data_IF_310907163583
#
_entry.id   IF_310907163583
#
_cell.length_a   1.000
_cell.length_b   1.000
_cell.length_c   1.000
_cell.angle_alpha   90.00
_cell.angle_beta   90.00
_cell.angle_gamma   90.00
#
_symmetry.space_group_name_H-M   'P 1'
#
loop_
_entity.id
_entity.type
_entity.pdbx_description
1 polymer ?
#
# COMPACT_ATOMS: atom_id res chain seq x y z
N UNK A 1 23.66 -64.74 26.63
CA UNK A 1 21.99 -64.28 26.11
C UNK A 1 22.00 -63.31 26.92
N UNK A 2 20.90 -62.31 26.52
CA UNK A 2 19.54 -62.75 25.66
C UNK A 2 19.43 -61.63 24.68
N UNK A 3 17.98 -61.62 24.10
CA UNK A 3 17.30 -60.34 23.48
C UNK A 3 16.88 -59.21 24.40
N UNK A 4 17.44 -58.36 23.77
CA UNK A 4 16.44 -57.10 23.14
C UNK A 4 15.09 -56.66 23.61
N UNK A 5 15.44 -55.18 24.52
CA UNK A 5 13.88 -54.38 24.44
C UNK A 5 14.93 -52.81 25.06
N UNK A 6 14.92 -51.76 23.77
CA UNK A 6 13.45 -51.27 23.33
C UNK A 6 12.86 -50.11 23.96
N UNK A 7 12.69 -49.04 23.45
CA UNK A 7 12.24 -48.01 23.74
C UNK A 7 11.58 -46.87 24.94
N UNK A 8 12.62 -45.44 24.36
CA UNK A 8 11.90 -44.54 24.53
C UNK A 8 12.26 -43.36 23.80
N UNK A 9 11.02 -42.66 22.71
CA UNK A 9 11.36 -41.67 21.86
C UNK A 9 10.29 -40.57 22.87
N UNK A 10 11.46 -39.89 22.45
CA UNK A 10 10.89 -38.01 23.17
C UNK A 10 11.47 -37.08 21.96
N UNK A 11 10.32 -36.97 21.17
CA UNK A 11 10.43 -35.52 20.35
C UNK A 11 9.81 -34.38 21.01
N UNK A 12 10.56 -33.82 21.51
CA UNK A 12 10.24 -32.03 22.08
C UNK A 12 10.40 -31.21 20.48
N UNK A 13 9.06 -31.28 20.19
CA UNK A 13 9.04 -30.81 18.93
C UNK A 13 8.73 -28.98 19.30
N UNK A 14 9.49 -28.30 19.62
CA UNK A 14 8.98 -26.89 19.67
C UNK A 14 8.84 -26.32 18.66
N UNK A 15 7.44 -26.38 18.89
CA UNK A 15 6.64 -25.58 18.02
C UNK A 15 6.79 -24.25 17.70
N UNK A 16 7.86 -23.25 18.05
CA UNK A 16 7.93 -22.03 17.66
C UNK A 16 7.36 -21.33 17.08
N UNK A 17 5.91 -21.09 17.52
CA UNK A 17 4.88 -19.84 17.23
C UNK A 17 5.42 -18.38 16.87
N UNK A 18 6.15 -18.38 15.79
CA UNK A 18 6.41 -16.48 15.54
C UNK A 18 5.52 -15.57 15.31
N UNK A 19 5.01 -15.00 16.04
CA UNK A 19 3.59 -14.51 16.13
C UNK A 19 4.57 -12.88 15.28
N UNK A 20 4.50 -12.93 14.25
CA UNK A 20 4.85 -11.73 13.20
C UNK A 20 3.55 -10.45 13.45
N UNK A 21 4.12 -9.94 14.91
CA UNK A 21 3.97 -8.28 15.37
C UNK A 21 4.12 -7.39 14.58
N UNK A 22 2.94 -7.25 13.30
CA UNK A 22 2.63 -6.10 12.51
C UNK A 22 2.54 -5.16 13.27
N UNK A 23 3.11 -4.37 14.43
CA UNK A 23 2.73 -2.95 14.74
C UNK A 23 2.70 -2.18 13.55
N UNK A 24 1.62 -0.91 14.15
CA UNK A 24 1.25 -0.24 13.08
C UNK A 24 2.22 0.50 12.95
N UNK A 25 3.15 0.56 11.49
CA UNK A 25 3.89 1.90 10.99
C UNK A 25 3.36 2.88 11.08
N UNK A 26 4.24 4.09 12.18
CA UNK A 26 4.12 5.39 12.43
C UNK A 26 4.50 6.19 11.09
N UNK A 27 2.53 6.65 10.52
CA UNK A 27 2.93 7.66 9.30
C UNK A 27 3.25 8.48 9.49
N UNK A 28 4.11 8.96 8.86
CA UNK A 28 4.74 10.64 8.77
C UNK A 28 3.81 11.79 8.61
N UNK A 29 4.07 13.11 8.53
CA UNK A 29 3.55 14.12 7.96
C UNK A 29 3.37 14.10 6.43
N UNK A 30 2.63 14.08 5.72
CA UNK A 30 2.82 14.29 4.19
C UNK A 30 4.11 15.02 3.20
N UNK A 31 4.65 15.18 2.42
CA UNK A 31 5.40 15.75 1.61
C UNK A 31 4.94 17.59 1.40
N UNK A 32 5.36 17.99 0.89
CA UNK A 32 5.03 19.43 -0.10
C UNK A 32 5.37 19.73 -1.08
N UNK A 33 5.11 18.55 -1.76
CA UNK A 33 4.88 17.80 -3.20
C UNK A 33 3.51 17.73 -4.01
N UNK A 34 2.68 17.20 -2.81
CA UNK A 34 1.13 16.45 -3.30
C UNK A 34 0.55 17.82 -2.57
N UNK A 35 -0.62 18.52 -3.50
CA UNK A 35 -1.46 19.40 -3.44
C UNK A 35 -2.14 19.06 -2.46
N UNK A 36 -3.49 20.12 -2.11
CA UNK A 36 -3.97 20.21 -1.13
C UNK A 36 -5.71 19.47 -1.80
N UNK A 37 -5.70 18.50 -1.26
CA UNK A 37 -6.95 17.70 -0.78
C UNK A 37 -6.86 16.60 -2.06
N UNK A 38 -5.40 16.62 -2.37
CA UNK A 38 -5.48 15.39 -3.17
C UNK A 38 -4.48 14.01 -2.18
N UNK A 39 -4.46 12.90 -2.66
CA UNK A 39 -3.50 12.16 -2.56
C UNK A 39 -2.52 11.73 -3.26
N UNK A 40 -1.25 11.50 -3.13
CA UNK A 40 -0.06 11.49 -4.18
C UNK A 40 1.01 10.21 -4.40
N UNK A 41 0.96 9.49 -5.41
CA UNK A 41 1.79 8.02 -5.20
C UNK A 41 3.33 7.95 -6.00
N UNK A 42 4.32 7.95 -5.50
CA UNK A 42 5.55 8.21 -5.63
C UNK A 42 5.80 6.20 -6.05
N UNK A 43 6.86 6.66 -7.38
CA UNK A 43 7.37 5.31 -8.02
C UNK A 43 8.16 4.84 -7.14
N UNK A 44 9.17 5.82 -6.05
CA UNK A 44 10.25 5.44 -5.13
C UNK A 44 9.41 5.17 -3.87
N UNK A 45 10.37 4.16 -3.02
CA UNK A 45 10.06 4.49 -1.55
C UNK A 45 10.54 6.07 -0.99
N UNK A 46 9.98 6.11 0.07
CA UNK A 46 9.83 7.19 0.95
C UNK A 46 9.56 8.69 0.04
N UNK A 47 8.61 8.74 -0.44
CA UNK A 47 8.29 9.64 -1.10
C UNK A 47 9.14 10.29 -2.74
N UNK A 48 10.26 9.56 -3.10
CA UNK A 48 11.44 9.53 -4.14
C UNK A 48 10.58 9.38 -5.42
N UNK A 49 11.63 10.32 -6.03
CA UNK A 49 11.40 9.72 -7.56
C UNK A 49 9.86 11.09 -8.52
N UNK A 50 9.60 10.17 -9.56
CA UNK A 50 8.63 10.36 -10.11
C UNK A 50 6.69 10.58 -9.36
N UNK A 51 6.14 11.60 -9.38
CA UNK A 51 4.72 11.75 -8.85
C UNK A 51 3.61 11.16 -9.62
N UNK A 52 2.78 11.17 -9.32
CA UNK A 52 0.88 10.94 -10.03
C UNK A 52 0.38 11.59 -8.56
N UNK A 53 -0.70 12.48 -9.15
CA UNK A 53 -1.53 12.83 -8.25
C UNK A 53 -3.08 12.82 -8.52
N UNK A 54 -3.84 11.86 -7.32
CA UNK A 54 -4.94 11.23 -7.64
C UNK A 54 -6.03 12.05 -6.97
N UNK A 55 -6.37 12.92 -7.72
CA UNK A 55 -7.92 13.88 -7.15
C UNK A 55 -8.79 12.79 -6.38
N UNK A 56 -9.58 12.16 -7.81
CA UNK A 56 -10.72 10.87 -7.41
C UNK A 56 -10.18 9.64 -7.47
N UNK A 57 -10.56 8.75 -6.78
CA UNK A 57 -10.15 7.33 -6.83
C UNK A 57 -11.19 6.84 -8.48
N UNK A 58 -10.48 5.89 -8.52
CA UNK A 58 -10.72 5.08 -9.71
C UNK A 58 -10.56 3.58 -9.39
N UNK A 59 -11.55 2.75 -10.21
CA UNK A 59 -11.45 0.95 -10.49
C UNK A 59 -10.21 0.84 -10.70
N UNK A 60 -9.10 1.12 -11.35
CA UNK A 60 -8.26 1.40 -12.59
C UNK A 60 -6.93 2.15 -12.12
N UNK A 61 -5.91 1.97 -12.47
CA UNK A 61 -4.77 3.05 -12.49
C UNK A 61 -4.11 3.22 -13.83
N UNK A 62 -4.69 2.28 -15.23
CA UNK A 62 -3.64 2.00 -16.03
C UNK A 62 -3.69 2.68 -17.05
N UNK A 63 -4.42 4.04 -16.53
CA UNK A 63 -4.78 5.20 -18.01
C UNK A 63 -3.78 6.43 -16.87
N UNK A 64 -3.27 6.42 -15.85
CA UNK A 64 -2.85 7.41 -15.18
C UNK A 64 -0.85 7.28 -15.05
N UNK A 65 -0.06 8.44 -14.85
CA UNK A 65 1.31 8.25 -15.51
C UNK A 65 2.06 9.30 -14.59
N UNK A 66 2.98 9.00 -14.26
CA UNK A 66 3.92 9.28 -13.29
C UNK A 66 4.33 10.25 -13.81
N UNK A 67 4.82 11.82 -13.11
CA UNK A 67 5.48 12.68 -14.14
C UNK A 67 6.59 13.27 -12.71
N UNK A 68 6.99 14.98 -13.16
CA UNK A 68 7.23 15.07 -14.51
C UNK A 68 7.85 14.55 -15.20
N UNK A 69 8.12 14.80 -16.74
CA UNK A 69 8.57 13.84 -17.90
C UNK A 69 10.50 13.86 -17.68
N UNK A 70 10.81 13.66 -16.40
CA UNK A 70 12.81 13.18 -16.39
C UNK A 70 12.76 12.79 -14.84
N UNK A 71 13.45 11.89 -14.62
CA UNK A 71 14.11 11.21 -13.44
C UNK A 71 13.30 9.92 -13.37
N UNK A 72 13.51 9.23 -12.10
CA UNK A 72 13.09 8.13 -11.94
C UNK A 72 11.99 7.64 -11.72
N UNK A 73 10.89 6.72 -12.54
CA UNK A 73 9.60 6.46 -12.67
C UNK A 73 9.07 7.64 -13.58
N UNK A 74 9.84 8.47 -14.68
CA UNK A 74 8.67 9.61 -15.52
C UNK A 74 8.52 8.54 -16.51
N UNK A 75 6.97 8.51 -16.84
CA UNK A 75 6.03 8.51 -17.88
C UNK A 75 5.61 6.65 -17.87
N UNK A 76 6.11 6.37 -16.46
CA UNK A 76 5.95 4.84 -16.27
C UNK A 76 4.35 4.74 -15.74
N UNK A 77 3.24 3.72 -16.15
CA UNK A 77 2.13 3.52 -15.31
C UNK A 77 2.11 3.53 -14.25
N UNK A 78 0.77 4.24 -13.39
CA UNK A 78 1.07 4.23 -11.76
C UNK A 78 0.45 2.91 -11.70
N UNK A 79 -0.42 2.35 -11.98
CA UNK A 79 -0.63 0.45 -11.92
C UNK A 79 0.46 -0.03 -11.67
N UNK A 80 1.11 -1.16 -11.39
CA UNK A 80 2.06 -1.96 -10.66
C UNK A 80 3.04 -1.70 -10.03
N UNK A 81 3.42 0.33 -10.49
CA UNK A 81 4.47 0.74 -10.13
C UNK A 81 4.98 1.94 -8.93
N UNK A 82 3.63 1.76 -8.57
CA UNK A 82 3.52 2.84 -7.12
C UNK A 82 4.78 1.90 -5.63
N UNK A 83 5.33 2.64 -5.31
CA UNK A 83 6.16 2.06 -4.18
C UNK A 83 5.98 2.77 -2.47
N UNK A 84 5.51 4.38 -2.99
CA UNK A 84 5.07 5.12 -1.56
C UNK A 84 4.02 6.20 -2.03
N UNK A 85 3.42 6.77 -1.08
CA UNK A 85 2.44 7.17 -1.09
C UNK A 85 2.21 8.49 0.57
N UNK A 86 1.53 9.50 -0.34
CA UNK A 86 1.36 10.81 0.99
C UNK A 86 -0.33 11.16 0.66
N UNK A 87 -1.18 11.43 1.60
CA UNK A 87 -2.11 11.66 1.83
C UNK A 87 -2.64 13.56 1.77
N UNK A 88 -2.89 13.94 1.04
CA UNK A 88 -2.88 15.94 1.85
C UNK A 88 -4.80 15.99 1.49
N UNK A 89 -5.64 15.22 1.84
CA UNK A 89 -6.99 14.95 2.96
C UNK A 89 -6.84 15.72 3.63
N UNK A 90 -8.18 16.39 4.49
CA UNK A 90 -8.12 17.34 5.14
C UNK A 90 -8.66 16.17 6.21
N UNK A 91 -10.08 15.18 6.23
CA UNK A 91 -11.05 14.40 7.13
C UNK A 91 -11.31 12.99 6.46
N UNK A 92 -10.82 12.68 5.26
CA UNK A 92 -11.15 11.84 4.65
C UNK A 92 -9.97 10.61 4.52
N UNK A 93 -9.85 9.21 4.61
CA UNK A 93 -8.82 8.19 4.52
C UNK A 93 -8.81 8.15 3.00
N UNK A 94 -7.67 7.68 2.38
CA UNK A 94 -7.26 7.03 1.32
C UNK A 94 -6.71 5.85 1.13
N UNK A 95 -7.29 4.93 0.43
CA UNK A 95 -7.19 3.38 0.06
C UNK A 95 -7.23 3.14 -0.86
N UNK A 96 -5.57 2.43 -1.50
CA UNK A 96 -5.25 1.69 -2.49
C UNK A 96 -5.04 0.20 -2.35
N UNK A 97 -5.71 -0.73 -3.26
CA UNK A 97 -5.78 -1.81 -3.32
C UNK A 97 -5.03 -2.57 -4.35
N UNK A 98 -4.77 -3.61 -4.24
CA UNK A 98 -4.11 -4.34 -5.16
C UNK A 98 -4.35 -4.87 -6.26
N UNK A 99 -5.70 -4.82 -6.65
CA UNK A 99 -6.81 -5.27 -7.54
C UNK A 99 -7.29 -4.06 -8.12
N UNK A 100 -7.87 -4.61 -9.56
CA UNK A 100 -8.99 -3.32 -9.93
C UNK A 100 -9.95 -3.72 -9.56
N UNK A 101 -11.43 -2.71 -9.29
CA UNK A 101 -12.32 -2.52 -9.29
C UNK A 101 -12.73 -2.33 -7.15
N UNK A 102 -11.13 -2.10 -6.47
CA UNK A 102 -11.33 -2.33 -5.27
C UNK A 102 -11.50 -3.48 -4.44
N UNK A 103 -10.33 -4.38 -5.27
CA UNK A 103 -10.44 -5.68 -4.67
C UNK A 103 -8.95 -6.22 -4.17
N UNK A 104 -8.86 -7.12 -3.44
CA UNK A 104 -7.78 -7.89 -2.91
C UNK A 104 -7.20 -7.38 -1.73
N UNK A 105 -5.89 -7.33 -1.49
CA UNK A 105 -5.41 -6.54 -0.36
C UNK A 105 -5.63 -5.27 -0.45
N UNK A 106 -5.29 -4.49 0.62
CA UNK A 106 -5.37 -2.78 0.59
C UNK A 106 -4.44 -2.21 1.70
N UNK A 107 -3.82 -1.28 1.26
CA UNK A 107 -3.55 -0.84 2.55
C UNK A 107 -4.54 0.89 2.35
N UNK A 108 -4.82 1.50 3.64
CA UNK A 108 -5.61 2.62 4.20
C UNK A 108 -4.43 3.66 4.80
N UNK A 109 -4.53 4.86 4.24
CA UNK A 109 -3.82 5.77 4.64
C UNK A 109 -4.41 7.00 5.26
N UNK A 110 -4.29 7.62 6.73
CA UNK A 110 -5.17 8.78 7.20
C UNK A 110 -4.76 10.13 6.33
N UNK A 111 -6.20 10.95 7.19
CA UNK A 111 -6.03 12.26 6.38
C UNK A 111 -4.51 13.03 6.91
N UNK A 112 -3.55 13.64 6.23
CA UNK A 112 -2.44 14.39 6.00
C UNK A 112 -1.51 13.41 6.81
N UNK A 113 -1.31 12.48 5.90
CA UNK A 113 -0.38 10.86 5.89
C UNK A 113 0.59 10.90 5.33
N UNK A 114 1.92 10.03 5.29
CA UNK A 114 2.49 9.39 3.98
C UNK A 114 3.08 8.16 4.94
N UNK A 115 3.18 7.08 4.16
CA UNK A 115 3.96 6.02 4.49
C UNK A 115 4.70 5.38 2.80
N UNK A 116 5.02 4.08 3.27
CA UNK A 116 5.43 3.32 2.18
C UNK A 116 4.31 2.39 1.90
N UNK A 117 4.26 1.66 0.43
CA UNK A 117 3.31 0.56 0.34
C UNK A 117 3.71 -1.06 1.25
N UNK A 118 2.94 -1.90 1.69
CA UNK A 118 3.18 -2.95 2.19
C UNK A 118 4.27 -3.54 1.17
N UNK A 119 4.78 -4.51 1.22
CA UNK A 119 5.23 -5.85 0.09
C UNK A 119 4.22 -6.42 -0.76
N UNK A 120 2.87 -6.73 -0.20
CA UNK A 120 2.16 -7.18 -0.77
C UNK A 120 1.39 -6.14 -1.63
N UNK A 121 1.58 -4.70 -1.61
CA UNK A 121 0.91 -3.71 -2.73
C UNK A 121 2.01 -2.75 -3.55
N UNK A 122 3.37 -2.71 -2.64
CA UNK A 122 4.24 -2.07 -3.98
C UNK A 122 4.63 -2.73 -4.82
N UNK A 123 4.36 -2.48 -6.26
CA UNK A 123 4.72 -2.40 -7.51
C UNK A 123 3.36 -3.52 -7.88
N UNK A 124 2.35 -2.99 -7.39
CA UNK A 124 1.25 -3.85 -7.16
C UNK A 124 0.02 -3.07 -7.43
N UNK A 125 -0.16 -2.44 -7.36
CA UNK A 125 -1.18 -1.68 -6.81
C UNK A 125 -2.06 -1.14 -8.55
N UNK A 126 -3.40 -1.54 -8.43
CA UNK A 126 -4.44 -1.30 -9.66
C UNK A 126 -5.72 -0.67 -9.24
N UNK A 127 -6.04 -0.04 -8.24
CA UNK A 127 -7.46 0.80 -7.94
C UNK A 127 -7.32 1.69 -6.53
N UNK A 128 -8.10 2.33 -6.32
CA UNK A 128 -8.14 3.22 -5.37
C UNK A 128 -9.50 4.22 -4.48
N UNK A 129 -9.37 4.37 -3.52
CA UNK A 129 -11.04 4.87 -2.95
C UNK A 129 -10.61 6.19 -1.82
N UNK A 130 -11.35 7.04 -1.58
CA UNK A 130 -12.03 7.75 -0.39
C UNK A 130 -12.86 6.67 0.46
N UNK A 131 -12.43 6.21 1.61
CA UNK A 131 -12.77 5.54 3.18
C UNK A 131 -13.36 6.74 4.31
N UNK A 132 -15.01 6.47 4.16
CA UNK A 132 -15.44 5.44 4.15
C UNK A 132 -15.84 5.51 2.14
N UNK A 133 -16.18 4.07 1.04
CA UNK A 133 -16.61 4.62 0.01
C UNK A 133 -17.38 5.44 -0.49
N UNK A 134 -16.99 6.72 -1.31
CA UNK A 134 -17.71 7.58 -2.41
C UNK A 134 -18.40 6.82 -3.54
N UNK A 135 -18.98 5.58 -3.49
CA UNK A 135 -19.70 5.14 -4.70
C UNK A 135 -20.91 5.99 -5.18
N UNK A 136 -20.86 7.18 -5.31
CA UNK A 136 -21.77 8.01 -5.43
C UNK A 136 -21.66 8.94 -6.56
N UNK A 137 -21.81 8.87 -7.95
CA UNK A 137 -22.26 10.20 -8.59
C UNK A 137 -23.10 10.87 -8.27
N UNK A 138 -23.43 11.43 -7.74
CA UNK A 138 -25.15 12.05 -7.04
C UNK A 138 -24.95 12.59 -6.24
N UNK A 139 -24.73 14.38 -5.68
CA UNK A 139 -24.61 14.53 -4.68
C UNK A 139 -24.87 16.15 -3.84
N UNK A 140 -24.55 17.39 -5.24
CA UNK A 140 -24.80 18.35 -5.46
C UNK A 140 -25.01 18.83 -6.54
#
# INVERSE_FOLDING_TARGET
MIRRRLSAVLLAAATGTTLLAVGPTASAAPTKRCYDRMACFYYNSNQQGAIATIFNGGANLDHQIFSPDSGPGSRQKVEDNTASWDSRTRNTAFCVHRDRWWKGPYNSLKPQARKNLTSSLKNKNSSTNWYPRHEGGGGH
#
